data_IF_189806613031
#
_entry.id   IF_189806613031
#
_cell.length_a   1.000
_cell.length_b   1.000
_cell.length_c   1.000
_cell.angle_alpha   90.00
_cell.angle_beta   90.00
_cell.angle_gamma   90.00
#
_symmetry.space_group_name_H-M   'P 1'
#
loop_
_entity.id
_entity.type
_entity.pdbx_description
1 polymer ?
#
# COMPACT_ATOMS: atom_id res chain seq x y z
N UNK A 1 19.31 -28.71 -3.28
CA UNK A 1 20.32 -28.41 -3.35
C UNK A 1 20.39 -28.10 -4.55
N UNK A 2 20.34 -29.27 -5.76
CA UNK A 2 19.86 -29.06 -7.43
C UNK A 2 18.82 -28.63 -7.50
N UNK A 3 17.88 -28.95 -7.32
CA UNK A 3 16.43 -28.38 -7.07
C UNK A 3 16.56 -27.24 -6.93
N UNK A 4 16.82 -26.88 -5.83
CA UNK A 4 16.68 -24.89 -6.26
C UNK A 4 17.61 -24.58 -7.01
N UNK A 5 18.88 -24.78 -7.31
CA UNK A 5 19.12 -24.65 -8.54
C UNK A 5 18.84 -24.34 -9.85
N UNK A 6 18.51 -25.75 -10.18
CA UNK A 6 17.18 -25.77 -11.17
C UNK A 6 16.16 -24.71 -11.71
N UNK A 7 15.39 -24.90 -10.04
CA UNK A 7 14.48 -23.66 -9.71
C UNK A 7 14.99 -22.47 -10.06
N UNK A 8 16.27 -22.04 -9.81
CA UNK A 8 16.31 -20.86 -10.24
C UNK A 8 17.19 -20.24 -11.36
N UNK A 9 17.16 -21.42 -12.39
CA UNK A 9 17.91 -21.30 -13.72
C UNK A 9 18.89 -21.66 -13.91
N UNK A 10 19.95 -21.73 -13.27
CA UNK A 10 20.85 -22.14 -13.69
C UNK A 10 21.93 -23.02 -14.14
N UNK A 11 21.98 -22.58 -15.19
CA UNK A 11 21.98 -23.11 -16.38
C UNK A 11 23.99 -23.94 -16.11
N UNK A 12 24.66 -23.29 -15.97
CA UNK A 12 26.18 -23.31 -15.73
C UNK A 12 26.52 -24.68 -15.04
N UNK A 13 27.67 -25.27 -15.12
CA UNK A 13 28.63 -26.15 -14.54
C UNK A 13 28.83 -26.24 -12.95
N UNK A 14 28.09 -27.17 -12.38
CA UNK A 14 27.89 -26.92 -11.02
C UNK A 14 29.58 -27.50 -10.23
N UNK A 15 30.50 -26.48 -9.67
CA UNK A 15 31.53 -27.06 -9.00
C UNK A 15 31.69 -27.16 -7.55
N UNK A 16 32.21 -27.44 -7.12
CA UNK A 16 32.66 -28.20 -5.44
C UNK A 16 32.54 -26.88 -4.68
N UNK A 17 33.01 -25.65 -5.04
CA UNK A 17 33.00 -24.63 -4.57
C UNK A 17 31.57 -23.36 -4.47
N UNK A 18 31.04 -23.88 -5.38
CA UNK A 18 29.55 -23.37 -5.99
C UNK A 18 28.50 -24.36 -5.10
N UNK A 19 28.47 -25.53 -5.04
CA UNK A 19 27.78 -26.25 -4.06
C UNK A 19 28.17 -26.25 -2.44
N UNK A 20 29.38 -25.98 -2.21
CA UNK A 20 29.28 -25.57 -0.75
C UNK A 20 28.81 -24.01 -0.34
N UNK A 21 28.92 -23.07 -1.37
CA UNK A 21 28.31 -21.96 -0.98
C UNK A 21 27.03 -21.94 -0.59
N UNK A 22 26.34 -22.78 -2.25
CA UNK A 22 24.58 -22.99 -1.68
C UNK A 22 24.34 -23.76 -1.35
N UNK A 23 24.92 -25.04 -0.19
CA UNK A 23 24.59 -25.41 0.83
C UNK A 23 24.46 -24.56 1.96
N UNK A 24 25.14 -23.40 2.19
CA UNK A 24 24.87 -22.76 2.87
C UNK A 24 23.58 -21.89 2.91
N UNK A 25 23.56 -21.23 1.46
CA UNK A 25 22.56 -20.62 1.51
C UNK A 25 20.73 -21.14 1.07
N UNK A 26 20.99 -22.69 0.55
CA UNK A 26 19.99 -23.30 1.19
C UNK A 26 19.22 -23.84 2.60
N UNK A 27 20.48 -23.95 3.39
CA UNK A 27 19.97 -23.92 4.85
C UNK A 27 19.44 -22.69 5.30
N UNK A 28 19.97 -21.87 5.01
CA UNK A 28 19.23 -19.89 4.99
C UNK A 28 18.01 -19.94 4.18
N UNK A 29 18.11 -20.54 3.48
CA UNK A 29 16.51 -20.05 3.00
C UNK A 29 15.38 -21.00 3.08
N UNK A 30 15.55 -22.08 4.27
CA UNK A 30 14.77 -22.72 5.18
C UNK A 30 14.22 -23.76 4.19
N UNK A 31 12.69 -24.31 4.51
CA UNK A 31 11.45 -25.12 3.85
C UNK A 31 11.06 -24.49 2.48
N UNK A 32 11.43 -25.56 1.18
CA UNK A 32 10.18 -24.76 0.50
C UNK A 32 9.39 -24.34 0.53
N UNK A 33 8.93 -23.12 -0.02
CA UNK A 33 7.21 -22.39 0.00
C UNK A 33 7.25 -21.17 0.82
N UNK A 34 8.45 -20.97 1.81
CA UNK A 34 8.57 -20.46 3.21
C UNK A 34 9.21 -18.62 2.56
N UNK A 35 8.48 -17.71 3.20
CA UNK A 35 9.16 -16.61 2.56
C UNK A 35 10.60 -16.37 2.29
N UNK A 36 11.60 -16.75 3.40
CA UNK A 36 12.75 -16.87 2.62
C UNK A 36 13.46 -17.57 1.12
N UNK A 37 12.39 -18.94 1.24
CA UNK A 37 12.57 -19.61 0.10
C UNK A 37 12.31 -18.84 -1.06
N UNK A 38 11.27 -18.05 -1.23
CA UNK A 38 11.12 -17.32 -2.26
C UNK A 38 11.96 -16.24 -2.58
N UNK A 39 12.24 -15.62 -1.32
CA UNK A 39 13.84 -14.64 -1.82
C UNK A 39 15.10 -15.00 -2.20
N UNK A 40 15.42 -16.45 -1.49
CA UNK A 40 16.73 -16.90 -2.18
C UNK A 40 16.37 -17.74 -3.61
N UNK A 41 15.47 -17.87 -4.07
CA UNK A 41 15.02 -18.07 -5.55
C UNK A 41 14.91 -16.63 -6.15
N UNK A 42 14.34 -15.84 -5.69
CA UNK A 42 14.91 -14.14 -6.25
C UNK A 42 16.21 -13.73 -6.50
N UNK A 43 16.74 -14.08 -5.43
CA UNK A 43 17.99 -13.33 -5.50
C UNK A 43 18.96 -14.43 -5.99
N UNK A 44 19.19 -15.58 -6.26
CA UNK A 44 19.51 -16.45 -7.22
C UNK A 44 19.42 -16.39 -8.86
N UNK A 45 17.73 -15.76 -8.83
CA UNK A 45 17.44 -15.38 -10.25
C UNK A 45 17.92 -14.38 -10.94
N UNK A 46 18.05 -13.25 -10.03
CA UNK A 46 18.52 -11.68 -10.06
C UNK A 46 20.35 -12.22 -10.72
N UNK A 47 20.87 -12.87 -9.56
CA UNK A 47 22.27 -12.82 -10.23
C UNK A 47 22.18 -14.00 -11.53
N UNK A 48 21.81 -14.55 -12.13
CA UNK A 48 21.48 -15.33 -12.91
C UNK A 48 22.17 -14.20 -14.23
N UNK A 49 23.96 -14.67 -14.28
CA UNK A 49 24.54 -14.28 -15.51
C UNK A 49 26.23 -14.26 -15.16
N UNK A 50 25.85 -13.72 -13.49
CA UNK A 50 27.06 -13.39 -12.58
C UNK A 50 27.78 -14.54 -12.62
N UNK A 51 29.68 -14.61 -12.26
CA UNK A 51 30.22 -15.74 -11.85
C UNK A 51 30.11 -16.05 -10.71
N UNK A 52 29.55 -15.23 -9.81
CA UNK A 52 29.38 -15.13 -8.59
C UNK A 52 28.39 -15.74 -7.74
N UNK A 53 28.24 -16.36 -6.51
CA UNK A 53 27.00 -16.92 -6.00
C UNK A 53 26.71 -15.64 -5.04
N UNK A 54 25.80 -15.20 -4.99
CA UNK A 54 24.95 -14.07 -4.12
C UNK A 54 25.21 -14.48 -2.16
N UNK A 55 25.36 -13.16 -1.65
CA UNK A 55 26.00 -13.53 -0.38
C UNK A 55 24.60 -13.87 0.62
N UNK A 56 24.68 -14.91 1.43
CA UNK A 56 23.61 -15.20 2.03
C UNK A 56 22.48 -14.09 2.47
N UNK A 57 23.14 -13.01 3.02
CA UNK A 57 22.73 -11.93 3.69
C UNK A 57 21.50 -11.20 2.57
N UNK A 58 21.78 -11.41 1.38
CA UNK A 58 21.28 -11.11 0.32
C UNK A 58 19.31 -11.54 0.63
N UNK A 59 19.50 -12.95 0.65
CA UNK A 59 18.43 -13.69 1.39
C UNK A 59 17.55 -12.90 1.95
N UNK A 60 17.97 -12.35 3.56
CA UNK A 60 17.23 -11.38 3.96
C UNK A 60 17.18 -10.12 4.23
N UNK A 61 17.47 -9.56 3.42
CA UNK A 61 17.49 -8.24 2.66
C UNK A 61 16.38 -8.44 1.87
N UNK A 62 16.63 -9.34 0.49
CA UNK A 62 15.32 -9.48 -0.18
C UNK A 62 14.20 -9.92 0.62
N UNK A 63 14.34 -10.81 1.85
CA UNK A 63 12.85 -10.56 2.10
C UNK A 63 12.39 -9.60 2.97
N UNK A 64 13.68 -9.19 3.32
CA UNK A 64 12.95 -7.73 4.48
C UNK A 64 11.93 -6.66 3.38
N UNK A 65 12.95 -6.44 1.98
CA UNK A 65 12.33 -5.78 0.89
C UNK A 65 10.73 -6.08 0.52
N UNK A 66 10.73 -7.44 0.49
CA UNK A 66 9.66 -8.14 0.10
C UNK A 66 8.39 -7.79 0.96
N UNK A 67 8.91 -8.10 2.48
CA UNK A 67 7.46 -7.97 3.46
C UNK A 67 7.61 -5.98 3.61
N UNK A 68 8.59 -5.55 3.49
CA UNK A 68 8.08 -3.54 3.36
C UNK A 68 7.22 -3.13 2.01
N UNK A 69 7.31 -4.08 0.76
CA UNK A 69 6.53 -3.84 -0.38
C UNK A 69 5.31 -4.61 -0.05
N UNK A 70 5.18 -5.80 0.58
CA UNK A 70 3.80 -5.84 0.62
C UNK A 70 3.31 -5.37 2.03
N UNK A 71 3.84 -5.36 3.24
CA UNK A 71 3.35 -3.44 3.52
C UNK A 71 2.70 -2.54 3.47
N UNK A 72 3.65 -1.89 2.06
CA UNK A 72 3.58 -1.03 1.73
C UNK A 72 1.96 -0.83 0.54
N UNK A 73 2.17 -1.90 0.07
CA UNK A 73 0.55 -2.59 -0.78
C UNK A 73 -0.69 -2.58 0.04
N UNK A 74 0.02 -3.30 1.14
CA UNK A 74 -1.85 -3.08 2.07
C UNK A 74 -2.01 -2.19 2.80
N UNK A 75 -0.60 -0.88 2.95
CA UNK A 75 -0.93 0.26 3.71
C UNK A 75 -1.88 0.99 2.46
N UNK A 76 -1.38 1.24 1.05
CA UNK A 76 -2.04 1.77 0.21
C UNK A 76 -3.78 1.14 0.04
N UNK A 77 -3.70 0.01 -0.15
CA UNK A 77 -5.20 -0.48 -0.19
C UNK A 77 -5.87 0.13 0.49
N UNK A 78 -5.56 -0.03 2.08
CA UNK A 78 -6.43 0.51 2.77
C UNK A 78 -6.72 1.76 2.90
N UNK A 79 -5.56 2.71 2.81
CA UNK A 79 -5.76 3.99 2.25
C UNK A 79 -7.25 3.97 1.05
N UNK A 80 -7.01 3.39 -0.22
CA UNK A 80 -7.70 3.66 -1.41
C UNK A 80 -9.14 3.10 -0.58
N UNK A 81 -9.11 1.95 0.22
CA UNK A 81 -10.60 1.50 0.65
C UNK A 81 -11.28 2.46 1.86
N UNK A 82 -10.33 3.27 2.41
CA UNK A 82 -10.89 4.25 3.19
C UNK A 82 -11.31 5.31 2.48
N UNK A 83 -10.53 5.95 1.20
CA UNK A 83 -11.17 7.27 0.56
C UNK A 83 -12.22 6.83 -0.22
N UNK A 84 -12.68 5.53 -0.72
CA UNK A 84 -13.60 5.36 -1.34
C UNK A 84 -15.04 4.99 -0.59
N UNK A 85 -14.94 4.68 0.76
CA UNK A 85 -15.92 4.44 1.96
C UNK A 85 -16.25 6.31 2.32
N UNK A 86 -15.32 7.03 2.24
CA UNK A 86 -15.27 8.16 2.85
C UNK A 86 -16.48 8.69 1.45
N UNK A 87 -16.28 8.76 -0.10
CA UNK A 87 -16.53 8.99 -1.29
C UNK A 87 -17.97 8.74 -1.14
N UNK A 88 -18.17 7.34 -1.07
CA UNK A 88 -19.49 6.29 -1.31
C UNK A 88 -20.66 6.46 0.28
N UNK A 89 -20.22 6.85 0.89
CA UNK A 89 -20.99 6.70 2.21
C UNK A 89 -22.47 6.92 2.07
N UNK A 90 -22.39 8.02 1.87
CA UNK A 90 -23.81 8.66 1.25
C UNK A 90 -24.78 7.80 0.57
N UNK A 91 -23.95 7.85 -0.93
CA UNK A 91 -24.48 7.04 -2.24
C UNK A 91 -24.99 5.56 -1.72
N UNK A 92 -24.14 4.73 -0.68
CA UNK A 92 -24.23 3.63 -0.11
C UNK A 92 -25.81 3.59 0.53
N UNK A 93 -25.37 4.22 1.56
CA UNK A 93 -26.59 4.35 2.63
C UNK A 93 -28.25 4.64 1.58
N UNK A 94 -28.09 5.47 0.72
CA UNK A 94 -28.83 5.67 0.00
C UNK A 94 -29.22 4.64 -1.01
N UNK A 95 -28.35 3.58 -1.68
CA UNK A 95 -29.12 2.77 -2.36
C UNK A 95 -29.42 1.85 -1.74
N UNK A 96 -28.74 1.44 -0.75
CA UNK A 96 -29.22 -0.20 0.57
C UNK A 96 -30.33 0.57 0.53
N UNK A 97 -31.20 1.64 1.55
CA UNK A 97 -32.64 2.10 2.27
C UNK A 97 -33.10 1.64 0.66
N UNK A 98 -32.93 2.49 -0.69
CA UNK A 98 -33.77 2.01 -1.75
C UNK A 98 -34.38 0.96 -2.03
N UNK A 99 -33.24 0.40 -2.04
CA UNK A 99 -33.37 -1.67 -2.27
C UNK A 99 -34.16 -2.01 -1.42
N UNK A 100 -34.00 -1.75 0.18
CA UNK A 100 -35.02 -2.10 0.84
C UNK A 100 -36.45 -1.89 0.68
N UNK A 101 -36.80 -0.64 0.43
CA UNK A 101 -38.25 -0.17 0.12
C UNK A 101 -38.49 -0.63 -1.11
N UNK A 102 -37.68 -1.23 -2.18
CA UNK A 102 -38.36 -1.82 -3.44
C UNK A 102 -38.17 -3.46 -3.46
N UNK A 103 -37.11 -4.11 -2.63
CA UNK A 103 -37.25 -5.74 -2.64
C UNK A 103 -37.93 -5.84 -1.04
N UNK A 104 -38.24 -5.66 -0.35
CA UNK A 104 -38.06 -5.70 1.06
C UNK A 104 -37.16 -6.68 1.86
N UNK A 105 -35.88 -6.77 1.08
CA UNK A 105 -34.48 -7.31 1.45
C UNK A 105 -33.53 -6.20 0.71
N UNK A 106 -32.28 -6.37 1.63
CA UNK A 106 -31.17 -5.48 1.34
C UNK A 106 -30.44 -5.91 0.04
N UNK A 107 -29.56 -5.24 -0.74
CA UNK A 107 -28.72 -5.85 -1.44
C UNK A 107 -27.53 -6.29 -1.11
N UNK A 108 -27.12 -7.40 -2.25
CA UNK A 108 -25.67 -7.68 -1.72
C UNK A 108 -24.45 -7.29 -1.78
N UNK A 109 -23.60 -7.30 -1.14
CA UNK A 109 -22.17 -6.70 -1.45
C UNK A 109 -21.82 -6.42 -2.37
N UNK A 110 -21.86 -7.41 -3.61
CA UNK A 110 -21.43 -7.20 -4.89
C UNK A 110 -22.52 -6.29 -6.06
N UNK A 111 -24.14 -6.20 -5.40
CA UNK A 111 -25.22 -5.22 -5.90
C UNK A 111 -24.52 -3.89 -5.84
N UNK A 112 -24.35 -3.84 -4.70
CA UNK A 112 -23.65 -2.39 -4.03
C UNK A 112 -22.67 -2.17 -4.47
N UNK A 113 -21.23 -2.36 -4.92
CA UNK A 113 -20.37 -2.11 -5.31
C UNK A 113 -20.61 -2.19 -6.98
N UNK A 114 -21.24 -2.80 -7.65
CA UNK A 114 -21.47 -2.39 -8.72
C UNK A 114 -22.59 -1.43 -9.15
N UNK A 115 -23.61 -0.86 -8.62
CA UNK A 115 -24.24 0.38 -7.85
C UNK A 115 -23.47 1.68 -8.17
N UNK A 116 -22.18 0.90 -6.81
CA UNK A 116 -21.37 2.66 -6.69
C UNK A 116 -20.42 2.42 -7.84
N UNK A 117 -20.11 1.65 -8.76
CA UNK A 117 -18.75 1.69 -9.92
C UNK A 117 -17.82 1.40 -8.88
N UNK A 118 -17.85 0.52 -8.10
CA UNK A 118 -16.27 0.47 -7.26
C UNK A 118 -15.96 -1.05 -7.95
N UNK A 119 -14.35 -1.37 -8.14
CA UNK A 119 -13.65 -2.04 -8.95
C UNK A 119 -13.97 -3.58 -7.71
N UNK A 120 -14.34 -4.59 -8.34
CA UNK A 120 -14.45 -5.73 -7.51
C UNK A 120 -12.87 -6.03 -6.74
N UNK A 121 -12.00 -5.84 -6.87
CA UNK A 121 -11.03 -6.23 -5.67
C UNK A 121 -11.03 -4.94 -4.40
N UNK A 122 -11.50 -3.72 -4.79
CA UNK A 122 -12.11 -3.00 -3.56
C UNK A 122 -12.88 -2.73 -3.02
N UNK A 123 -14.25 -3.74 -3.77
CA UNK A 123 -15.39 -3.55 -2.71
C UNK A 123 -15.66 -4.27 -1.81
N UNK A 124 -14.75 -5.65 -1.42
CA UNK A 124 -15.10 -6.29 -0.08
C UNK A 124 -14.14 -5.21 1.20
N UNK A 125 -12.85 -4.70 0.51
CA UNK A 125 -12.39 -3.99 1.25
C UNK A 125 -12.99 -2.33 1.91
N UNK A 126 -13.91 -2.07 0.71
CA UNK A 126 -14.87 -1.15 1.11
C UNK A 126 -16.22 -0.95 2.01
N UNK A 127 -16.40 -2.04 1.76
CA UNK A 127 -17.64 -2.65 2.91
C UNK A 127 -17.36 -2.92 3.96
N UNK A 128 -16.07 -3.28 4.50
CA UNK A 128 -15.36 -3.56 5.67
C UNK A 128 -15.53 -2.16 6.28
N UNK A 129 -14.97 -2.01 5.67
CA UNK A 129 -14.55 0.37 6.39
C UNK A 129 -16.01 0.57 6.73
N UNK A 130 -17.06 0.59 5.64
CA UNK A 130 -18.36 0.89 5.87
C UNK A 130 -19.29 0.61 7.45
N UNK A 131 -19.13 -0.92 7.31
CA UNK A 131 -19.14 -1.89 8.44
C UNK A 131 -18.43 -1.06 9.82
N UNK A 132 -17.24 -1.13 9.45
CA UNK A 132 -16.17 -1.10 10.86
C UNK A 132 -16.69 0.85 11.50
N UNK A 133 -17.12 1.80 10.41
CA UNK A 133 -17.61 2.69 10.87
C UNK A 133 -18.56 2.76 11.08
N UNK A 134 -19.69 1.95 11.56
CA UNK A 134 -21.53 1.49 11.85
C UNK A 134 -22.10 2.78 10.42
N UNK A 135 -21.93 2.48 9.06
CA UNK A 135 -22.30 3.07 8.33
C UNK A 135 -23.54 1.81 7.55
N UNK A 136 -22.79 0.76 7.46
CA UNK A 136 -24.05 -0.31 7.18
C UNK A 136 -24.04 -1.57 8.07
N UNK A 137 -24.67 -2.43 8.49
CA UNK A 137 -24.91 -3.52 9.10
C UNK A 137 -25.19 -4.67 7.99
N UNK A 138 -24.61 -6.04 8.31
CA UNK A 138 -25.51 -6.94 7.83
C UNK A 138 -25.00 -8.42 8.62
N UNK A 139 -26.10 -8.92 8.12
CA UNK A 139 -25.76 -10.40 8.61
C UNK A 139 -25.47 -11.49 7.64
N UNK A 140 -25.41 -12.83 8.37
CA UNK A 140 -24.82 -13.95 7.33
C UNK A 140 -25.45 -14.29 6.48
N UNK A 141 -26.82 -13.97 6.49
CA UNK A 141 -27.43 -14.21 5.29
C UNK A 141 -27.40 -13.67 4.29
N UNK A 142 -27.65 -14.13 3.10
CA UNK A 142 -27.33 -13.21 1.82
C UNK A 142 -28.41 -12.22 1.99
N UNK A 143 -28.13 -11.22 0.95
CA UNK A 143 -29.06 -9.57 0.72
C UNK A 143 -29.60 -9.37 1.82
N UNK A 144 -28.99 -8.98 3.37
CA UNK A 144 -28.74 -8.51 4.71
C UNK A 144 -28.35 -7.45 4.66
N UNK A 145 -27.46 -6.63 3.81
CA UNK A 145 -26.97 -5.58 4.06
C UNK A 145 -28.18 -4.19 4.55
N UNK A 146 -28.00 -3.53 5.18
CA UNK A 146 -29.11 -2.57 5.65
C UNK A 146 -28.35 -0.76 6.36
N UNK A 147 -28.80 0.00 6.16
CA UNK A 147 -28.45 1.13 6.86
C UNK A 147 -28.55 1.26 8.61
N UNK A 148 -27.40 1.82 9.32
CA UNK A 148 -27.62 1.69 10.71
C UNK A 148 -27.93 3.35 10.77
N UNK A 149 -29.40 3.12 11.47
CA UNK A 149 -30.32 4.67 11.63
C UNK A 149 -29.40 5.52 11.93
N UNK A 150 -28.95 5.53 13.29
CA UNK A 150 -28.32 6.38 14.11
C UNK A 150 -27.06 6.59 13.74
N UNK A 151 -26.98 6.73 11.92
CA UNK A 151 -25.23 6.96 12.52
C UNK A 151 -25.42 8.02 11.92
N UNK A 152 -24.46 9.00 12.79
CA UNK A 152 -23.88 10.10 12.43
C UNK A 152 -22.42 10.44 10.93
N UNK A 153 -22.13 11.14 10.39
CA UNK A 153 -21.26 10.77 9.41
C UNK A 153 -20.10 11.89 10.03
N UNK A 154 -18.91 11.14 9.83
CA UNK A 154 -18.03 11.68 10.16
C UNK A 154 -17.56 13.51 10.22
N UNK A 155 -17.40 13.98 11.22
CA UNK A 155 -17.12 15.99 10.78
C UNK A 155 -16.27 16.05 9.95
N UNK A 156 -16.67 15.73 8.55
CA UNK A 156 -15.63 16.43 7.68
C UNK A 156 -14.94 17.52 8.26
N UNK A 157 -13.16 17.66 8.39
CA UNK A 157 -12.68 18.63 8.50
C UNK A 157 -12.94 19.63 7.63
N UNK A 158 -13.19 21.30 7.94
CA UNK A 158 -14.28 22.09 7.44
C UNK A 158 -12.67 22.50 6.48
N UNK A 159 -12.44 22.37 5.16
CA UNK A 159 -11.53 22.70 3.97
C UNK A 159 -11.91 24.32 4.42
N UNK A 160 -10.95 25.59 5.26
CA UNK A 160 -11.09 26.31 5.24
C UNK A 160 -11.39 26.98 3.74
N UNK A 161 -12.57 27.48 3.11
CA UNK A 161 -12.67 28.09 2.44
C UNK A 161 -12.92 29.28 2.32
N UNK A 162 -11.60 30.33 2.78
CA UNK A 162 -11.53 31.88 2.89
C UNK A 162 -11.20 31.79 1.64
N UNK A 163 -12.08 32.89 0.64
CA UNK A 163 -11.94 33.55 -0.72
C UNK A 163 -11.37 35.24 -0.21
N UNK A 164 -10.60 35.39 -0.65
CA UNK A 164 -10.22 37.06 -0.77
C UNK A 164 -10.54 37.60 0.28
N UNK A 165 -9.29 38.46 0.61
CA UNK A 165 -9.21 39.76 1.18
C UNK A 165 -7.86 40.13 0.39
N UNK A 166 -8.27 40.81 -0.64
CA UNK A 166 -6.74 41.89 -1.45
C UNK A 166 -7.03 43.25 -0.83
N UNK A 167 -5.84 43.86 -0.82
CA UNK A 167 -6.31 45.66 -0.10
C UNK A 167 -5.52 45.74 1.08
N UNK A 168 -5.01 46.41 1.44
CA UNK A 168 -4.05 47.86 0.50
C UNK A 168 -2.69 48.33 1.44
N UNK A 169 -1.69 48.59 1.07
CA UNK A 169 -0.30 49.81 0.43
C UNK A 169 0.33 49.84 2.28
N UNK A 170 1.56 50.36 2.08
CA UNK A 170 2.75 51.40 2.83
C UNK A 170 3.52 50.26 3.56
N UNK A 171 4.49 50.68 3.87
CA UNK A 171 5.29 52.11 3.20
C UNK A 171 6.92 51.33 2.84
N UNK A 172 7.78 51.74 2.45
CA UNK A 172 9.23 51.48 2.40
C UNK A 172 9.42 52.42 3.13
N UNK A 173 10.77 52.65 3.81
CA UNK A 173 11.87 53.56 3.27
C UNK A 173 12.99 52.78 3.25
N UNK A 174 13.61 54.06 2.12
CA UNK A 174 15.42 53.49 1.60
C UNK A 174 16.58 53.84 2.44
N UNK A 175 17.30 53.03 1.99
CA UNK A 175 18.92 53.62 2.27
C UNK A 175 19.76 53.25 3.50
N UNK A 176 20.88 52.85 3.09
CA UNK A 176 21.97 52.12 4.19
C UNK A 176 23.16 51.73 3.35
N UNK A 177 23.96 52.19 2.50
CA UNK A 177 25.27 52.07 2.07
C UNK A 177 26.00 51.34 3.22
N UNK A 178 26.76 50.32 2.34
CA UNK A 178 28.05 49.88 3.16
C UNK A 178 29.09 48.60 3.06
N UNK A 179 29.46 48.92 1.53
CA UNK A 179 30.69 48.07 1.21
C UNK A 179 31.80 47.77 2.13
N UNK A 180 32.31 46.60 2.28
CA UNK A 180 33.70 46.53 2.60
C UNK A 180 33.95 45.04 2.23
N UNK A 181 34.65 45.15 1.44
CA UNK A 181 35.62 43.90 0.90
C UNK A 181 36.94 44.12 1.90
N UNK A 182 37.45 42.76 2.43
CA UNK A 182 38.40 42.37 2.55
C UNK A 182 38.93 41.34 2.87
N UNK A 183 39.77 40.21 2.53
CA UNK A 183 41.04 39.76 1.82
C UNK A 183 41.47 38.88 2.94
N UNK A 184 41.72 37.81 2.98
CA UNK A 184 42.94 37.35 3.99
C UNK A 184 42.64 35.63 4.32
N UNK A 185 42.67 34.85 3.32
CA UNK A 185 44.03 34.01 2.60
C UNK A 185 44.28 32.93 3.38
N UNK A 186 44.59 31.54 2.39
CA UNK A 186 44.82 30.21 3.32
C UNK A 186 46.27 30.10 3.64
N UNK A 187 46.25 28.84 3.56
CA UNK A 187 47.05 28.26 4.39
C UNK A 187 48.54 27.66 4.74
N UNK A 188 48.75 26.95 6.10
CA UNK A 188 50.10 26.60 6.77
C UNK A 188 49.98 25.40 7.33
#
# INVERSE_FOLDING_TARGET
MDELLRAAGFNRPITAEVLEVHRRFVTHAGKPGLPRWKAAVSVLNAAMGGDKVPDVREIYAEEKRRREVARSRAAQRRAQANALADEHVLAARDHVAQVWEQTGEGPTWRELAAALGVDGQMASPMIDVLHRRGALTSTKEARSLAVVPDWVPPSTPRLSSDPAGTENGRDAPSAGRGSRTVLGDSPG
#
